data_IF_126128875899
#
_entry.id   IF_126128875899
#
_cell.length_a   1.000
_cell.length_b   1.000
_cell.length_c   1.000
_cell.angle_alpha   90.00
_cell.angle_beta   90.00
_cell.angle_gamma   90.00
#
_symmetry.space_group_name_H-M   'P 1'
#
loop_
_entity.id
_entity.type
_entity.pdbx_description
1 polymer ?
#
# COMPACT_ATOMS: atom_id res chain seq x y z
N UNK A 1 17.70 -4.80 -11.64
CA UNK A 1 18.10 -4.15 -12.80
C UNK A 1 16.92 -4.69 -13.69
N UNK A 2 16.48 -3.74 -14.19
CA UNK A 2 15.22 -4.17 -15.08
C UNK A 2 16.03 -4.67 -16.45
N UNK A 3 15.74 -6.01 -16.93
CA UNK A 3 16.50 -6.90 -18.07
C UNK A 3 15.48 -6.60 -19.39
N UNK A 4 14.60 -5.93 -19.60
CA UNK A 4 13.55 -5.45 -20.85
C UNK A 4 14.40 -4.53 -21.36
N UNK A 5 14.29 -4.54 -23.01
CA UNK A 5 15.14 -3.88 -23.99
C UNK A 5 14.09 -2.86 -24.46
N UNK A 6 12.49 -2.86 -23.99
CA UNK A 6 12.00 -1.63 -24.12
C UNK A 6 10.84 -1.33 -22.57
N UNK A 7 10.78 -0.21 -22.22
CA UNK A 7 9.81 0.14 -21.30
C UNK A 7 9.19 1.44 -21.51
N UNK A 8 8.31 1.85 -21.28
CA UNK A 8 7.09 3.04 -21.24
C UNK A 8 7.64 3.76 -19.59
N UNK A 9 8.10 4.99 -20.23
CA UNK A 9 8.38 5.89 -19.17
C UNK A 9 7.51 6.98 -18.99
N UNK A 10 7.30 7.34 -17.67
CA UNK A 10 6.56 8.17 -17.11
C UNK A 10 7.56 9.17 -16.42
N UNK A 11 7.65 10.49 -16.50
CA UNK A 11 8.15 11.63 -15.93
C UNK A 11 7.88 11.78 -14.29
N UNK A 12 8.46 12.83 -14.01
CA UNK A 12 8.32 12.94 -12.55
C UNK A 12 7.30 13.51 -12.20
N UNK A 13 6.57 14.19 -12.86
CA UNK A 13 5.33 15.16 -13.08
C UNK A 13 4.11 14.15 -13.52
N UNK A 14 4.36 12.97 -13.86
CA UNK A 14 3.07 12.05 -14.24
C UNK A 14 2.78 12.37 -15.61
N UNK A 15 3.54 12.53 -16.18
CA UNK A 15 3.66 13.07 -18.32
C UNK A 15 4.23 11.69 -18.71
N UNK A 16 3.63 11.13 -19.69
CA UNK A 16 4.32 10.10 -20.32
C UNK A 16 4.97 10.51 -21.49
N UNK A 17 6.20 9.96 -21.51
CA UNK A 17 7.11 9.94 -22.56
C UNK A 17 7.42 9.06 -23.33
N UNK A 18 6.28 8.37 -23.23
CA UNK A 18 6.34 7.08 -24.82
C UNK A 18 7.49 5.97 -24.08
N UNK A 19 7.54 5.05 -25.40
CA UNK A 19 8.09 4.06 -25.10
C UNK A 19 9.51 4.64 -25.53
N UNK A 20 10.53 4.22 -24.35
CA UNK A 20 12.04 4.14 -25.33
C UNK A 20 13.05 2.77 -24.44
N UNK A 21 14.14 3.33 -25.10
CA UNK A 21 15.12 2.05 -24.84
C UNK A 21 15.60 2.32 -23.35
N UNK A 22 15.22 0.67 -22.75
CA UNK A 22 15.42 1.04 -21.33
C UNK A 22 17.13 1.59 -20.55
N UNK A 23 17.73 1.88 -21.67
CA UNK A 23 19.37 2.10 -21.87
C UNK A 23 19.17 3.79 -21.72
N UNK A 24 18.44 4.23 -22.71
CA UNK A 24 17.76 5.58 -22.85
C UNK A 24 16.99 6.60 -21.38
N UNK A 25 16.36 5.37 -21.31
CA UNK A 25 15.21 5.70 -19.86
C UNK A 25 16.74 5.83 -18.35
N UNK A 26 17.67 4.67 -18.10
CA UNK A 26 18.44 4.71 -17.27
C UNK A 26 19.47 6.21 -17.21
N UNK A 27 19.76 6.39 -18.56
CA UNK A 27 20.59 7.86 -18.39
C UNK A 27 19.98 9.04 -18.68
N UNK A 28 18.51 9.22 -19.11
CA UNK A 28 17.47 10.44 -18.50
C UNK A 28 17.78 10.61 -17.01
N UNK A 29 17.30 9.46 -16.13
CA UNK A 29 17.08 9.32 -15.07
C UNK A 29 18.38 9.85 -14.41
N UNK A 30 19.48 9.87 -14.67
CA UNK A 30 20.88 9.62 -14.31
C UNK A 30 21.32 11.48 -14.30
N UNK A 31 20.69 12.03 -15.53
CA UNK A 31 20.78 12.92 -15.58
C UNK A 31 20.05 13.87 -15.59
N UNK A 32 18.43 13.78 -14.92
CA UNK A 32 17.94 14.79 -13.86
C UNK A 32 18.36 14.33 -12.40
N UNK A 33 18.94 13.35 -12.21
CA UNK A 33 19.11 13.03 -10.52
C UNK A 33 18.98 12.46 -10.18
N UNK A 34 17.19 11.40 -11.25
CA UNK A 34 16.00 10.55 -10.10
C UNK A 34 16.54 9.37 -10.46
N UNK A 35 15.59 8.10 -9.60
CA UNK A 35 16.05 6.88 -10.10
C UNK A 35 14.68 6.46 -11.25
N UNK A 36 15.52 5.53 -12.09
CA UNK A 36 14.30 4.90 -12.67
C UNK A 36 13.48 3.79 -12.14
N UNK A 37 12.65 3.94 -11.77
CA UNK A 37 11.36 3.03 -11.08
C UNK A 37 10.30 2.18 -11.99
N UNK A 38 10.57 0.75 -11.87
CA UNK A 38 9.94 -0.27 -12.41
C UNK A 38 8.21 0.02 -11.36
N UNK A 39 7.28 0.20 -11.86
CA UNK A 39 6.45 0.63 -11.36
C UNK A 39 4.69 -0.66 -11.82
N UNK A 40 5.15 -0.88 -13.06
CA UNK A 40 3.94 -2.11 -13.47
C UNK A 40 4.86 -2.98 -14.54
N UNK A 41 5.45 -3.77 -13.91
CA UNK A 41 6.41 -5.05 -14.81
C UNK A 41 5.12 -5.82 -15.22
N UNK A 42 4.74 -6.19 -14.87
CA UNK A 42 3.53 -7.31 -16.01
C UNK A 42 2.69 -5.89 -16.77
N UNK A 43 3.09 -4.96 -16.81
CA UNK A 43 2.47 -4.33 -18.84
C UNK A 43 3.57 -4.50 -19.73
N UNK A 44 2.91 -4.50 -20.67
CA UNK A 44 3.35 -4.99 -21.89
C UNK A 44 3.34 -3.51 -22.90
N UNK A 45 4.51 -2.69 -23.05
CA UNK A 45 6.03 -3.03 -22.36
C UNK A 45 6.00 -2.60 -20.75
N UNK A 46 6.61 -2.78 -20.15
CA UNK A 46 6.68 -2.56 -18.70
C UNK A 46 6.40 -0.89 -18.57
N UNK A 47 6.16 -0.36 -17.34
CA UNK A 47 6.38 1.18 -17.06
C UNK A 47 7.21 1.14 -15.90
N UNK A 48 7.57 2.12 -16.33
CA UNK A 48 8.87 2.86 -15.23
C UNK A 48 8.43 4.30 -15.35
N UNK A 49 9.12 4.70 -13.70
CA UNK A 49 8.78 6.21 -13.53
C UNK A 49 10.03 6.31 -12.95
N UNK A 50 10.42 7.83 -13.61
CA UNK A 50 11.49 9.04 -12.65
C UNK A 50 10.77 9.30 -11.37
N UNK A 51 11.62 8.55 -10.30
CA UNK A 51 11.20 9.48 -9.00
C UNK A 51 12.98 8.85 -8.19
N UNK A 52 12.26 9.57 -6.79
CA UNK A 52 13.29 9.33 -5.94
C UNK A 52 13.17 8.13 -5.37
N UNK A 53 13.62 7.20 -5.34
CA UNK A 53 13.21 5.79 -4.83
C UNK A 53 13.15 5.84 -3.14
N UNK A 54 14.18 6.60 -2.33
CA UNK A 54 14.19 6.88 -1.39
C UNK A 54 12.69 7.78 -0.64
N UNK A 55 12.30 8.80 -1.15
CA UNK A 55 11.42 9.51 -0.74
C UNK A 55 10.02 8.51 -0.78
N UNK A 56 10.14 8.11 -2.03
CA UNK A 56 9.03 7.47 -2.43
C UNK A 56 8.83 6.01 -1.56
N UNK A 57 9.16 5.18 -0.88
CA UNK A 57 9.63 4.26 0.21
C UNK A 57 8.93 5.08 1.00
N UNK A 58 9.48 6.09 2.00
CA UNK A 58 9.07 6.86 2.97
C UNK A 58 7.71 7.24 3.04
N UNK A 59 7.41 8.09 2.08
CA UNK A 59 6.26 8.32 1.98
C UNK A 59 4.92 7.03 2.39
N UNK A 60 5.13 5.77 1.29
CA UNK A 60 4.35 5.03 0.94
C UNK A 60 4.38 4.48 2.35
N UNK A 61 5.70 4.17 3.03
CA UNK A 61 5.37 3.38 4.58
C UNK A 61 4.86 3.94 5.30
N UNK A 62 5.09 5.45 5.47
CA UNK A 62 3.77 6.57 5.67
C UNK A 62 2.55 6.29 5.74
N UNK A 63 2.29 6.11 4.21
CA UNK A 63 0.50 6.48 3.89
C UNK A 63 -0.04 5.15 4.71
N UNK A 64 0.34 3.66 4.26
CA UNK A 64 0.91 2.45 4.98
C UNK A 64 0.03 2.30 6.84
N UNK A 65 0.95 3.20 7.21
CA UNK A 65 0.89 3.72 8.41
C UNK A 65 -0.28 4.29 9.00
N UNK A 66 -0.51 5.00 8.90
CA UNK A 66 -1.62 6.02 8.62
C UNK A 66 -3.55 4.95 8.00
N UNK A 67 -3.01 4.49 6.75
CA UNK A 67 -4.23 3.45 6.57
C UNK A 67 -4.20 2.68 7.82
N UNK A 68 -3.18 1.80 8.23
CA UNK A 68 -3.15 0.90 9.34
C UNK A 68 -4.14 1.75 10.62
N UNK A 69 -3.39 2.70 10.61
CA UNK A 69 -4.49 3.52 12.53
C UNK A 69 -6.07 4.07 11.33
N UNK A 70 -5.65 4.39 10.31
CA UNK A 70 -7.52 4.33 10.20
C UNK A 70 -8.26 3.31 9.80
N UNK A 71 -7.79 1.54 9.56
CA UNK A 71 -8.49 0.53 9.84
C UNK A 71 -9.05 0.50 11.14
N UNK A 72 -10.57 0.51 11.24
CA UNK A 72 -11.26 0.04 12.29
C UNK A 72 -10.90 -0.86 12.90
N UNK A 73 -9.95 -1.24 13.51
CA UNK A 73 -10.26 -2.89 14.81
C UNK A 73 -11.43 -3.18 15.11
N UNK A 74 -11.67 -3.97 14.25
CA UNK A 74 -13.19 -4.69 14.79
C UNK A 74 -12.87 -5.87 15.75
N UNK A 75 -12.62 -5.30 17.52
CA UNK A 75 -12.47 -6.45 17.75
C UNK A 75 -14.13 -7.28 18.11
N UNK A 76 -13.85 -8.16 18.25
CA UNK A 76 -14.65 -9.16 18.64
C UNK A 76 -14.96 -9.66 19.93
N UNK A 77 -15.45 -8.97 20.86
CA UNK A 77 -15.86 -9.45 22.08
C UNK A 77 -16.84 -10.56 22.38
N UNK A 78 -16.85 -11.61 22.35
CA UNK A 78 -17.48 -13.07 22.59
C UNK A 78 -17.77 -12.75 24.56
N UNK A 79 -19.02 -12.96 24.60
CA UNK A 79 -19.80 -13.34 26.05
C UNK A 79 -20.01 -14.44 25.82
N UNK A 80 -19.72 -15.47 26.78
CA UNK A 80 -20.75 -17.20 26.90
C UNK A 80 -21.36 -17.09 27.89
N UNK A 81 -22.13 -17.40 27.54
CA UNK A 81 -23.31 -17.85 28.52
C UNK A 81 -23.78 -19.56 28.56
N UNK A 82 -24.28 -19.89 29.78
CA UNK A 82 -24.24 -21.32 29.97
C UNK A 82 -25.93 -21.83 30.20
N UNK A 83 -26.19 -22.92 30.05
CA UNK A 83 -27.72 -23.17 29.95
C UNK A 83 -28.48 -22.98 31.72
N UNK A 84 -27.48 -23.34 32.87
CA UNK A 84 -27.79 -23.28 34.28
C UNK A 84 -27.71 -21.84 34.81
N UNK A 85 -27.70 -21.49 34.05
CA UNK A 85 -27.28 -19.11 34.52
C UNK A 85 -28.42 -19.19 34.78
N UNK A 86 -27.85 -18.81 36.22
CA UNK A 86 -28.94 -17.75 37.64
C UNK A 86 -29.24 -16.33 37.04
N UNK A 87 -30.10 -15.99 37.13
CA UNK A 87 -31.14 -14.63 36.51
C UNK A 87 -30.01 -13.66 36.93
N UNK A 88 -29.55 -13.19 37.96
CA UNK A 88 -28.85 -12.02 38.33
C UNK A 88 -27.57 -12.38 37.41
N UNK A 89 -26.69 -13.28 36.73
CA UNK A 89 -25.69 -13.41 36.17
C UNK A 89 -26.10 -13.19 34.77
N UNK A 90 -27.20 -13.49 34.45
CA UNK A 90 -27.57 -13.19 32.88
C UNK A 90 -27.57 -12.00 32.86
N UNK A 91 -28.62 -11.06 33.81
CA UNK A 91 -29.06 -9.61 33.44
C UNK A 91 -27.61 -8.90 33.27
N UNK A 92 -26.19 -9.37 34.23
CA UNK A 92 -25.04 -8.93 34.31
C UNK A 92 -24.44 -8.59 33.07
N UNK A 93 -24.53 -10.37 32.54
CA UNK A 93 -23.88 -10.57 30.89
C UNK A 93 -24.60 -10.12 29.86
N UNK A 94 -25.61 -9.76 29.76
CA UNK A 94 -26.41 -8.95 28.94
C UNK A 94 -26.13 -7.73 28.93
N UNK A 95 -26.37 -7.02 30.05
CA UNK A 95 -25.91 -5.88 30.22
C UNK A 95 -24.16 -5.15 29.17
N UNK A 96 -23.68 -6.48 29.97
CA UNK A 96 -22.26 -6.33 29.12
C UNK A 96 -22.27 -6.50 27.45
N UNK A 97 -23.14 -7.28 27.40
CA UNK A 97 -22.88 -6.88 25.63
C UNK A 97 -23.73 -6.61 24.90
N UNK A 98 -24.82 -5.35 25.57
CA UNK A 98 -24.92 -4.15 24.90
C UNK A 98 -24.20 -3.19 25.14
N UNK A 99 -23.07 -3.28 25.86
CA UNK A 99 -22.39 -1.91 26.05
C UNK A 99 -20.93 -1.95 25.00
N UNK A 100 -20.75 -3.00 24.81
CA UNK A 100 -19.45 -3.42 23.53
C UNK A 100 -20.13 -3.73 22.05
#
# INVERSE_FOLDING_TARGET
MIRVPQLRVVDEEGSQMGVMPTGHALRLAQDRGYDLVEVAPMAVPPVARLLDYGQFKYEQARREKEARRHQRSVDFKEIRIAPKIGKGDFDTKVRRAIQF
#
